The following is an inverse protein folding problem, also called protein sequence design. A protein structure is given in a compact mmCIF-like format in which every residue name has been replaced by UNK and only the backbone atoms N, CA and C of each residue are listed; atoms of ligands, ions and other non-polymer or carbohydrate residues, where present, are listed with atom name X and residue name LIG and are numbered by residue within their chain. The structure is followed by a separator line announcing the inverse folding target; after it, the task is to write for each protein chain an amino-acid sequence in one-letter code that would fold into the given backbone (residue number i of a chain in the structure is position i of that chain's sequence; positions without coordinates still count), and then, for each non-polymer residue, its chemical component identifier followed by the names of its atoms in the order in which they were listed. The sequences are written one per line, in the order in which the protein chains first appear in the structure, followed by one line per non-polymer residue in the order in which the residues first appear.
data_IF_577446175170
#
_entry.id   IF_577446175170
#
_cell.length_a   1.000
_cell.length_b   1.000
_cell.length_c   1.000
_cell.angle_alpha   90.00
_cell.angle_beta   90.00
_cell.angle_gamma   90.00
#
_symmetry.space_group_name_H-M   'P 1'
#
loop_
_entity.id
_entity.type
_entity.pdbx_description
1 polymer ?
#
# COMPACT_ATOMS: atom_id res chain seq x y z
N UNK A 1 4.11 -1.59 2.48
CA UNK A 1 4.67 -1.90 1.71
C UNK A 1 5.81 -3.50 2.41
N UNK A 2 6.50 -3.64 1.86
CA UNK A 2 7.14 -5.27 2.15
C UNK A 2 8.04 -4.87 3.79
N UNK A 3 7.82 -6.14 4.59
CA UNK A 3 8.28 -6.09 5.87
C UNK A 3 10.22 -6.61 5.72
N UNK A 4 10.02 -7.46 4.63
CA UNK A 4 11.48 -7.55 4.18
C UNK A 4 12.02 -7.35 2.52
N UNK A 5 13.06 -6.91 2.33
CA UNK A 5 13.58 -6.81 1.00
C UNK A 5 14.27 -8.06 0.40
N UNK A 6 14.24 -9.18 1.41
CA UNK A 6 13.85 -10.47 0.58
C UNK A 6 12.50 -10.78 -0.34
N UNK A 7 11.41 -9.90 0.28
CA UNK A 7 10.33 -10.57 -0.56
C UNK A 7 10.22 -10.33 -2.52
N UNK A 8 10.99 -8.99 -2.28
CA UNK A 8 11.40 -8.64 -3.48
C UNK A 8 11.23 -10.12 -4.65
N UNK A 9 10.93 -9.51 -5.64
CA UNK A 9 10.66 -10.53 -7.40
C UNK A 9 11.51 -9.84 -8.27
N UNK A 10 11.68 -8.28 -8.06
CA UNK A 10 12.18 -7.34 -9.15
C UNK A 10 12.95 -6.67 -8.44
N UNK A 11 14.28 -6.92 -7.98
CA UNK A 11 15.38 -6.00 -7.47
C UNK A 11 15.81 -4.81 -8.23
N UNK A 12 15.12 -4.78 -9.59
CA UNK A 12 15.36 -3.10 -10.69
C UNK A 12 14.50 -2.22 -9.82
N UNK A 13 13.24 -3.21 -10.11
CA UNK A 13 12.54 -2.25 -9.49
C UNK A 13 11.79 -1.53 -8.31
N UNK A 14 12.96 -2.52 -7.46
CA UNK A 14 12.42 -3.05 -5.96
C UNK A 14 10.84 -3.30 -5.36
N UNK A 15 10.76 -4.24 -6.30
CA UNK A 15 9.39 -4.47 -5.88
C UNK A 15 8.75 -6.19 -5.84
N UNK A 16 7.63 -6.03 -5.07
CA UNK A 16 7.78 -7.78 -5.27
C UNK A 16 6.68 -8.00 -5.63
N UNK A 17 6.54 -9.12 -6.82
CA UNK A 17 4.84 -8.84 -7.29
C UNK A 17 4.08 -10.84 -7.39
N UNK A 18 3.17 -10.53 -6.95
CA UNK A 18 2.70 -12.61 -6.40
C UNK A 18 1.51 -12.79 -7.19
N UNK A 19 1.43 -13.30 -8.05
CA UNK A 19 0.17 -13.74 -9.26
C UNK A 19 -0.10 -15.00 -7.99
N UNK A 20 -1.88 -14.31 -8.43
CA UNK A 20 -2.59 -15.14 -7.77
C UNK A 20 -2.25 -16.16 -6.32
N UNK A 21 -2.20 -14.96 -5.16
CA UNK A 21 -1.97 -15.53 -4.22
C UNK A 21 -3.18 -15.47 -3.42
N UNK A 22 -3.02 -16.42 -2.22
CA UNK A 22 -3.85 -16.65 -1.15
C UNK A 22 -3.34 -15.56 -0.35
N UNK A 23 -4.26 -14.72 0.07
CA UNK A 23 -4.36 -13.79 1.13
C UNK A 23 -4.39 -14.11 2.64
N UNK A 24 -3.90 -14.33 3.35
CA UNK A 24 -3.76 -14.39 5.15
C UNK A 24 -4.30 -13.46 5.82
N UNK A 25 -5.14 -12.63 6.19
CA UNK A 25 -5.02 -11.10 7.07
C UNK A 25 -5.23 -11.43 8.57
N UNK A 26 -4.25 -10.75 8.84
CA UNK A 26 -4.10 -11.27 10.75
C UNK A 26 -4.01 -9.86 11.57
N UNK A 27 -4.78 -9.63 12.82
CA UNK A 27 -5.30 -7.94 13.15
C UNK A 27 -3.80 -7.73 14.15
N UNK A 28 -3.10 -9.30 14.46
CA UNK A 28 -1.99 -9.39 15.28
C UNK A 28 -0.72 -9.13 14.74
N UNK A 29 0.20 -9.39 15.33
CA UNK A 29 1.59 -9.23 15.51
C UNK A 29 2.37 -11.50 15.30
N UNK A 30 2.94 -11.17 14.45
CA UNK A 30 3.00 -13.14 14.33
C UNK A 30 4.74 -12.83 14.21
N UNK A 31 5.53 -13.33 15.49
CA UNK A 31 6.37 -13.43 15.69
C UNK A 31 7.48 -15.20 16.26
N UNK A 32 6.21 -15.98 16.55
CA UNK A 32 6.83 -17.39 16.51
C UNK A 32 6.22 -18.40 15.18
N UNK A 33 7.70 -19.01 14.76
CA UNK A 33 7.29 -19.58 13.62
C UNK A 33 6.08 -20.87 13.73
N UNK A 34 6.15 -21.16 15.05
CA UNK A 34 4.87 -22.57 15.35
C UNK A 34 3.16 -21.58 14.43
N UNK A 35 3.39 -20.72 15.09
CA UNK A 35 1.75 -19.66 14.74
C UNK A 35 1.47 -20.04 13.06
N UNK A 36 2.35 -19.86 11.99
CA UNK A 36 2.53 -19.98 10.92
C UNK A 36 2.71 -21.19 10.15
N UNK A 37 3.45 -21.94 10.48
CA UNK A 37 4.01 -22.96 9.95
C UNK A 37 3.06 -23.75 9.49
N UNK A 38 1.98 -24.37 10.50
CA UNK A 38 0.86 -25.77 10.04
C UNK A 38 0.36 -24.67 9.04
N UNK A 39 0.39 -23.83 8.61
CA UNK A 39 -0.29 -23.38 7.25
C UNK A 39 0.04 -23.56 6.25
N UNK A 40 1.58 -22.79 6.51
CA UNK A 40 2.86 -22.94 5.20
C UNK A 40 3.02 -24.54 5.12
N UNK A 41 2.80 -25.30 5.61
CA UNK A 41 2.37 -26.92 5.51
C UNK A 41 1.27 -27.62 4.88
N UNK A 42 0.27 -26.86 5.28
CA UNK A 42 -1.11 -27.52 4.27
C UNK A 42 -1.00 -26.63 3.05
N UNK A 43 -0.50 -25.35 2.67
CA UNK A 43 -0.32 -25.37 1.41
C UNK A 43 1.04 -25.61 0.87
N UNK A 44 1.76 -25.84 0.87
CA UNK A 44 2.77 -27.15 0.25
C UNK A 44 2.22 -28.31 0.02
N UNK A 45 1.43 -28.88 1.19
CA UNK A 45 0.40 -30.30 1.10
C UNK A 45 -0.16 -30.28 -0.03
N UNK A 46 -0.87 -29.23 -0.47
CA UNK A 46 -2.47 -28.99 -1.49
C UNK A 46 -1.42 -28.16 -3.04
N UNK A 47 -0.20 -28.08 -3.36
CA UNK A 47 0.44 -27.74 -4.29
C UNK A 47 0.40 -26.05 -3.94
N UNK A 48 0.06 -25.74 -3.10
CA UNK A 48 -0.38 -23.83 -3.12
C UNK A 48 1.22 -23.23 -3.09
N UNK A 49 1.68 -22.10 -3.78
CA UNK A 49 2.75 -21.60 -2.93
C UNK A 49 3.05 -20.05 -3.17
N UNK A 50 1.93 -19.65 -3.51
CA UNK A 50 2.05 -18.18 -3.68
C UNK A 50 0.97 -17.64 -2.31
N UNK A 51 1.74 -16.69 -1.31
CA UNK A 51 0.96 -16.65 -0.29
C UNK A 51 1.28 -15.05 -0.11
N UNK A 52 0.53 -14.25 0.61
CA UNK A 52 0.57 -12.76 0.93
C UNK A 52 0.22 -12.42 2.64
N UNK A 53 0.97 -12.41 3.21
CA UNK A 53 0.27 -12.13 4.35
C UNK A 53 0.10 -10.91 5.23
N UNK A 54 -1.16 -10.02 5.07
CA UNK A 54 -1.46 -8.94 5.70
C UNK A 54 -1.45 -8.99 7.31
N UNK A 55 -0.88 -8.29 8.67
CA UNK A 55 -0.30 -8.71 9.97
C UNK A 55 0.02 -7.52 10.20
N UNK A 56 -0.52 -7.09 11.57
CA UNK A 56 0.08 -6.11 12.14
C UNK A 56 1.67 -5.68 12.18
N UNK A 57 2.12 -6.85 12.31
CA UNK A 57 3.57 -7.09 12.19
C UNK A 57 4.52 -8.61 11.74
N UNK A 58 4.86 -8.56 11.41
CA UNK A 58 5.93 -9.89 10.74
C UNK A 58 7.16 -10.52 11.51
N UNK A 59 7.94 -10.33 12.79
CA UNK A 59 9.06 -10.20 12.65
C UNK A 59 9.42 -12.02 13.79
N UNK A 60 10.66 -11.46 13.72
CA UNK A 60 11.41 -12.64 14.64
C UNK A 60 11.73 -14.03 14.28
N UNK A 61 11.01 -15.60 14.58
CA UNK A 61 11.33 -16.71 14.01
C UNK A 61 10.34 -16.97 12.65
N UNK A 62 9.75 -15.87 12.89
CA UNK A 62 8.10 -16.21 11.53
C UNK A 62 8.81 -15.67 10.47
N UNK A 63 9.11 -14.39 10.48
CA UNK A 63 9.67 -13.61 9.36
C UNK A 63 11.39 -14.58 9.12
N UNK A 64 12.14 -15.08 9.77
CA UNK A 64 13.22 -15.86 9.34
C UNK A 64 12.53 -16.94 8.13
N UNK A 65 11.46 -17.59 9.46
CA UNK A 65 10.89 -18.75 8.58
C UNK A 65 10.61 -18.54 7.14
N UNK A 66 9.41 -17.69 6.41
CA UNK A 66 8.83 -17.21 5.44
C UNK A 66 10.40 -17.01 4.52
N UNK A 67 10.82 -15.92 5.15
CA UNK A 67 12.33 -15.50 4.05
C UNK A 67 12.90 -16.88 3.55
N UNK A 68 13.64 -17.95 4.82
CA UNK A 68 13.84 -18.78 4.14
C UNK A 68 13.36 -19.78 3.17
N UNK A 69 12.22 -20.02 3.23
CA UNK A 69 11.24 -20.83 2.61
C UNK A 69 11.07 -20.04 1.03
N UNK A 70 11.35 -18.88 0.89
CA UNK A 70 11.30 -18.04 -0.08
C UNK A 70 12.23 -18.26 -0.58
N UNK A 71 13.61 -18.03 -0.46
CA UNK A 71 14.82 -18.10 -0.63
C UNK A 71 15.16 -19.87 -1.08
N UNK A 72 14.79 -20.80 -0.69
CA UNK A 72 14.44 -22.14 -0.74
C UNK A 72 13.85 -22.60 -2.15
N UNK A 73 12.62 -21.50 -2.69
CA UNK A 73 11.75 -21.74 -3.79
C UNK A 73 10.84 -22.69 -3.50
N UNK A 74 10.49 -22.93 -1.92
CA UNK A 74 8.98 -23.65 -1.58
C UNK A 74 8.05 -23.34 -1.40
N UNK A 75 8.23 -21.88 -0.92
CA UNK A 75 6.88 -20.85 -0.90
C UNK A 75 7.54 -19.16 -2.18
N UNK A 76 6.19 -19.04 -2.58
CA UNK A 76 6.32 -17.67 -3.11
C UNK A 76 5.67 -16.45 -1.99
N UNK A 77 6.26 -16.23 -1.05
CA UNK A 77 5.54 -15.40 -0.10
C UNK A 77 6.13 -13.95 0.13
N UNK A 78 5.14 -13.20 0.10
CA UNK A 78 5.36 -11.59 0.83
C UNK A 78 4.36 -11.82 2.27
N UNK A 79 5.11 -10.72 3.19
CA UNK A 79 5.00 -10.19 4.07
C UNK A 79 4.56 -8.54 4.51
N UNK A 80 3.60 -8.15 4.22
CA UNK A 80 2.82 -7.08 4.01
C UNK A 80 2.73 -6.57 5.58
N UNK A 81 3.00 -5.25 5.72
CA UNK A 81 2.61 -4.40 7.47
C UNK A 81 0.62 -3.70 6.88
N UNK A 82 -0.18 -4.52 8.29
CA UNK A 82 -0.98 -3.63 8.05
C UNK A 82 -1.20 -2.40 7.83
N UNK A 83 -2.52 -1.43 7.14
CA UNK A 83 -2.36 -0.75 6.98
C UNK A 83 -3.32 0.43 8.40
N UNK A 84 -2.74 1.51 8.76
CA UNK A 84 -3.54 2.13 9.64
C UNK A 84 -3.40 1.84 11.50
N UNK A 85 -3.91 1.82 12.34
CA UNK A 85 -3.65 1.97 13.56
C UNK A 85 -5.10 1.55 14.17
N UNK A 86 -4.83 0.63 15.87
CA UNK A 86 -5.99 0.44 16.39
C UNK A 86 -7.14 0.32 15.34
N UNK A 87 -8.61 0.56 16.03
CA UNK A 87 -9.95 0.41 15.55
C UNK A 87 -9.85 0.61 13.43
N UNK A 88 -8.97 1.49 13.14
CA UNK A 88 -9.39 1.39 11.91
C UNK A 88 -8.52 0.74 10.73
N UNK A 89 -7.43 0.23 11.85
CA UNK A 89 -6.32 -1.12 11.27
C UNK A 89 -7.43 -1.99 10.57
N UNK A 90 -8.24 -2.35 12.30
CA UNK A 90 -9.20 -3.68 12.27
C UNK A 90 -10.52 -3.33 10.64
N UNK A 91 -10.87 -1.88 10.58
CA UNK A 91 -11.79 -1.61 9.75
C UNK A 91 -11.25 -1.68 8.34
N UNK A 92 -9.71 -1.56 7.85
CA UNK A 92 -9.37 -1.26 6.87
C UNK A 92 -8.95 -3.15 6.81
N UNK A 93 -8.52 -3.73 7.46
CA UNK A 93 -8.15 -5.54 7.37
C UNK A 93 -9.71 -5.85 6.74
N UNK A 94 -10.58 -5.50 7.58
CA UNK A 94 -12.04 -6.47 7.23
C UNK A 94 -12.67 -5.78 5.51
N UNK A 95 -12.03 -4.90 5.27
CA UNK A 95 -12.19 -3.85 3.27
C UNK A 95 -11.24 -4.94 2.93
N UNK A 96 -10.48 -5.54 3.32
CA UNK A 96 -9.50 -6.05 2.63
C UNK A 96 -10.13 -7.85 2.56
N UNK A 97 -10.39 -8.21 3.79
CA UNK A 97 -11.44 -9.29 3.47
C UNK A 97 -12.45 -9.32 2.68
N UNK A 98 -12.98 -8.26 2.74
CA UNK A 98 -14.24 -8.35 1.91
C UNK A 98 -13.83 -8.09 0.42
N UNK A 99 -12.85 -7.32 -0.12
CA UNK A 99 -12.30 -7.19 -1.18
C UNK A 99 -11.33 -8.75 -1.72
N UNK A 100 -11.27 -9.47 -1.35
CA UNK A 100 -10.15 -10.84 -1.14
C UNK A 100 -11.25 -11.52 -0.94
N UNK A 101 -12.34 -12.03 -0.27
CA UNK A 101 -13.07 -12.96 -0.15
C UNK A 101 -12.39 -13.77 1.28
N UNK A 102 -11.59 -13.05 1.84
CA UNK A 102 -11.10 -14.03 3.01
C UNK A 102 -11.46 -13.44 4.05
N UNK A 103 -11.07 -13.62 5.34
CA UNK A 103 -11.81 -13.71 6.49
C UNK A 103 -10.51 -12.50 7.46
N UNK A 104 -10.78 -12.01 8.19
CA UNK A 104 -10.03 -11.54 9.25
C UNK A 104 -9.40 -12.78 9.93
N UNK A 105 -8.37 -12.99 10.63
CA UNK A 105 -7.93 -13.84 11.84
C UNK A 105 -7.77 -12.90 12.95
N UNK A 106 -8.70 -13.06 14.15
CA UNK A 106 -8.44 -12.32 15.19
C UNK A 106 -8.80 -13.20 16.44
N UNK A 107 -7.96 -13.33 17.70
CA UNK A 107 -8.68 -13.48 18.53
C UNK A 107 -9.84 -13.03 19.45
N UNK A 108 -9.93 -11.68 19.11
CA UNK A 108 -11.58 -11.07 19.81
C UNK A 108 -12.47 -12.11 19.08
N UNK A 109 -12.22 -12.86 17.73
CA UNK A 109 -13.09 -13.64 17.48
C UNK A 109 -13.17 -15.21 18.13
N UNK A 110 -12.01 -15.26 18.61
CA UNK A 110 -12.04 -16.62 19.03
C UNK A 110 -11.22 -17.30 18.05
N UNK A 111 -10.20 -16.94 17.06
CA UNK A 111 -9.82 -17.64 16.04
C UNK A 111 -8.59 -17.52 16.09
N UNK A 112 -7.86 -18.24 16.06
CA UNK A 112 -5.63 -18.75 16.52
C UNK A 112 -5.41 -18.95 14.74
N UNK A 113 -4.23 -18.41 14.66
CA UNK A 113 -3.14 -19.00 13.36
C UNK A 113 -2.91 -20.17 13.26
N UNK A 114 -3.21 -20.45 13.94
CA UNK A 114 -2.98 -22.11 14.19
C UNK A 114 -3.71 -23.03 13.80
N UNK A 115 -5.10 -22.72 13.82
CA UNK A 115 -6.59 -22.87 13.32
C UNK A 115 -6.88 -22.77 12.01
N UNK A 116 -5.82 -21.76 11.04
CA UNK A 116 -6.24 -21.11 9.77
C UNK A 116 -6.11 -22.47 8.64
N UNK A 117 -7.40 -22.18 8.07
CA UNK A 117 -7.44 -23.43 6.67
C UNK A 117 -7.62 -22.66 5.52
N UNK A 118 -6.94 -23.21 4.24
CA UNK A 118 -7.00 -22.42 3.30
C UNK A 118 -8.47 -21.90 2.70
N UNK A 119 -9.57 -21.88 3.14
CA UNK A 119 -10.91 -21.54 2.85
C UNK A 119 -11.02 -20.25 4.03
N UNK A 120 -10.43 -20.04 4.61
CA UNK A 120 -10.25 -18.84 5.24
C UNK A 120 -9.28 -17.51 4.65
N UNK A 121 -8.38 -17.68 3.48
CA UNK A 121 -7.47 -16.71 2.98
C UNK A 121 -8.17 -16.56 1.79
N UNK A 122 -7.98 -14.95 1.74
CA UNK A 122 -8.61 -14.19 0.48
C UNK A 122 -7.75 -14.72 -0.86
N UNK A 123 -7.82 -14.55 -1.83
CA UNK A 123 -7.72 -14.38 -3.10
C UNK A 123 -7.62 -12.93 -3.83
N UNK A 124 -6.53 -12.70 -4.54
CA UNK A 124 -6.64 -11.93 -5.41
C UNK A 124 -6.24 -12.34 -7.27
N UNK A 125 -5.77 -11.53 -8.11
CA UNK A 125 -5.11 -11.91 -9.82
C UNK A 125 -3.92 -11.84 -8.98
N UNK A 126 -3.55 -10.55 -8.11
CA UNK A 126 -1.96 -10.59 -8.42
C UNK A 126 -1.79 -9.03 -7.41
N UNK A 127 -1.09 -9.24 -6.51
CA UNK A 127 -0.44 -8.19 -5.25
C UNK A 127 1.48 -7.52 -5.49
N UNK A 128 1.06 -6.38 -5.20
CA UNK A 128 2.82 -5.77 -5.79
C UNK A 128 2.33 -4.94 -4.51
N UNK A 129 4.19 -5.26 -3.81
CA UNK A 129 4.38 -4.32 -3.09
C UNK A 129 5.72 -3.85 -3.40
N UNK A 130 6.08 -2.63 -2.94
CA UNK A 130 7.48 -1.85 -2.87
C UNK A 130 7.55 -1.66 -1.47
N UNK A 131 8.20 -0.84 -1.00
CA UNK A 131 8.68 -0.78 0.30
C UNK A 131 7.74 0.01 1.34
N UNK A 132 7.16 0.69 0.54
CA UNK A 132 6.13 2.15 0.90
C UNK A 132 4.60 1.62 0.74
N UNK A 133 4.22 0.81 -0.14
CA UNK A 133 3.04 0.62 -0.60
C UNK A 133 2.87 -1.12 -1.00
N UNK A 134 1.00 -0.89 -0.89
CA UNK A 134 0.74 -2.51 -1.67
C UNK A 134 -0.18 -2.14 -2.30
N UNK A 135 -0.23 -2.90 -3.56
CA UNK A 135 -1.67 -2.96 -4.39
C UNK A 135 -2.37 -4.35 -4.26
N UNK A 136 -3.63 -4.53 -4.30
CA UNK A 136 -4.12 -5.69 -4.64
C UNK A 136 -5.25 -5.14 -5.54
N UNK A 137 -4.75 -6.39 -7.05
CA UNK A 137 -5.26 -6.08 -7.48
C UNK A 137 -5.92 -7.09 -8.20
N UNK A 138 -7.25 -7.06 -8.38
CA UNK A 138 -8.70 -8.29 -8.84
C UNK A 138 -9.34 -8.80 -7.66
N UNK A 139 -9.08 -8.43 -7.36
CA UNK A 139 -9.45 -9.37 -5.82
C UNK A 139 -10.76 -9.98 -5.76
N UNK A 140 -10.58 -11.15 -5.52
CA UNK A 140 -11.79 -12.16 -5.49
C UNK A 140 -13.35 -12.53 -4.65
N UNK A 141 -13.48 -11.14 -4.00
CA UNK A 141 -14.23 -11.25 -2.72
C UNK A 141 -15.56 -11.09 -4.09
N UNK A 142 -17.15 -11.72 -3.08
CA UNK A 142 -18.23 -11.48 -3.78
C UNK A 142 -18.54 -10.23 -4.23
N UNK A 143 -18.96 -9.78 -5.33
CA UNK A 143 -19.63 -8.34 -5.84
C UNK A 143 -20.75 -8.05 -4.85
N UNK A 144 -21.74 -8.49 -4.19
CA UNK A 144 -22.80 -8.35 -3.11
C UNK A 144 -22.16 -7.88 -1.82
N UNK A 145 -21.14 -8.30 -1.25
CA UNK A 145 -20.57 -8.17 -0.20
C UNK A 145 -19.47 -6.99 -0.03
N UNK A 146 -19.24 -6.71 -1.27
CA UNK A 146 -18.26 -5.52 -1.83
C UNK A 146 -19.23 -4.09 -2.13
N UNK A 147 -20.50 -4.23 -2.45
CA UNK A 147 -21.73 -3.61 -2.60
C UNK A 147 -21.92 -3.07 -1.30
N UNK A 148 -22.36 -3.78 -0.46
CA UNK A 148 -22.67 -3.90 0.67
C UNK A 148 -21.77 -3.03 1.95
N UNK A 149 -20.40 -3.70 1.65
CA UNK A 149 -19.48 -2.91 2.34
C UNK A 149 -19.41 -1.12 2.38
N UNK A 150 -19.56 -0.91 0.36
CA UNK A 150 -19.48 0.65 0.02
C UNK A 150 -20.16 1.42 0.80
N UNK A 151 -21.82 0.96 0.73
CA UNK A 151 -22.76 1.50 0.87
C UNK A 151 -22.79 1.93 2.43
N UNK A 152 -22.21 0.61 3.56
CA UNK A 152 -22.02 0.73 4.80
C UNK A 152 -21.01 1.92 5.09
N UNK A 153 -19.75 2.22 4.45
CA UNK A 153 -18.62 3.14 4.50
C UNK A 153 -19.50 4.66 3.84
N UNK A 154 -20.38 4.83 3.20
CA UNK A 154 -21.29 5.79 2.22
C UNK A 154 -21.63 6.16 3.75
N UNK A 155 -22.15 5.36 4.55
CA UNK A 155 -23.64 5.78 5.46
C UNK A 155 -22.61 6.42 6.32
N UNK A 156 -21.94 5.67 7.37
CA UNK A 156 -20.65 6.37 7.77
C UNK A 156 -20.17 7.24 8.03
N UNK A 157 -19.68 7.85 6.66
CA UNK A 157 -19.51 9.13 5.91
C UNK A 157 -20.53 10.12 6.60
N UNK A 158 -21.80 9.79 5.96
CA UNK A 158 -22.96 10.64 6.00
C UNK A 158 -23.70 11.13 8.12
N UNK A 159 -23.41 10.00 8.71
CA UNK A 159 -23.29 10.31 10.10
C UNK A 159 -21.97 10.90 11.22
N UNK A 160 -21.41 10.77 9.99
CA UNK A 160 -20.14 11.22 10.80
C UNK A 160 -19.98 12.81 11.27
N UNK A 161 -19.53 13.32 12.05
CA UNK A 161 -19.25 14.99 12.55
C UNK A 161 -18.12 15.86 12.70
N UNK A 162 -17.36 14.08 12.40
CA UNK A 162 -16.21 15.20 12.75
C UNK A 162 -15.13 14.72 11.19
N UNK A 163 -14.89 15.79 10.76
CA UNK A 163 -14.30 16.31 9.20
C UNK A 163 -13.33 15.48 8.90
N UNK A 164 -11.97 14.92 10.09
CA UNK A 164 -11.17 13.93 10.18
C UNK A 164 -11.52 12.60 10.02
N UNK A 165 -12.57 12.36 10.69
CA UNK A 165 -13.17 10.71 10.60
C UNK A 165 -13.71 10.83 8.99
N UNK A 166 -14.43 11.87 8.89
CA UNK A 166 -14.95 11.95 7.72
C UNK A 166 -13.86 11.83 5.89
N UNK A 167 -12.70 12.36 6.59
CA UNK A 167 -12.10 12.10 5.55
C UNK A 167 -11.39 11.10 5.38
N UNK A 168 -11.08 10.33 6.54
CA UNK A 168 -10.37 8.71 6.53
C UNK A 168 -11.88 8.14 5.75
N UNK A 169 -12.54 8.11 6.19
CA UNK A 169 -13.90 7.24 5.41
C UNK A 169 -13.81 7.21 3.95
N UNK A 170 -13.51 8.51 3.61
CA UNK A 170 -13.42 9.29 2.21
C UNK A 170 -12.63 8.11 1.57
N UNK A 171 -11.38 8.02 2.19
CA UNK A 171 -10.31 7.67 1.90
C UNK A 171 -10.38 6.07 1.91
N UNK A 172 -11.35 5.31 2.38
CA UNK A 172 -11.52 4.02 2.57
C UNK A 172 -12.51 3.49 1.64
N UNK A 173 -13.41 4.17 1.30
CA UNK A 173 -14.00 4.47 0.16
C UNK A 173 -13.46 4.18 -1.10
N UNK A 174 -12.26 5.43 -1.33
CA UNK A 174 -12.05 5.46 -2.75
C UNK A 174 -11.09 4.12 -2.88
N UNK A 175 -10.30 3.72 -1.81
CA UNK A 175 -9.87 2.60 -2.02
C UNK A 175 -10.66 0.85 -2.36
N UNK A 176 -11.69 1.15 -1.64
CA UNK A 176 -12.74 0.20 -1.77
C UNK A 176 -13.60 -0.13 -3.23
N UNK A 177 -14.30 1.28 -3.61
CA UNK A 177 -14.77 1.10 -4.48
C UNK A 177 -13.92 2.03 -5.91
N UNK A 178 -12.93 2.44 -5.60
CA UNK A 178 -12.02 2.56 -7.26
C UNK A 178 -11.25 0.95 -7.59
N UNK A 179 -11.05 1.27 -9.19
CA UNK A 179 -10.38 0.19 -9.50
C UNK A 179 -8.97 0.40 -9.64
N UNK A 180 -8.08 -0.71 -9.92
CA UNK A 180 -6.64 -0.51 -9.96
C UNK A 180 -6.47 -0.71 -12.09
N UNK A 181 -6.50 0.70 -12.42
CA UNK A 181 -5.90 0.53 -13.74
C UNK A 181 -4.46 -0.27 -14.11
N UNK A 182 -4.13 -0.78 -15.11
CA UNK A 182 -3.02 -1.35 -15.03
C UNK A 182 -2.67 -0.80 -16.85
N UNK A 183 -1.45 -0.14 -16.65
CA UNK A 183 -1.00 0.73 -18.30
C UNK A 183 -0.19 -0.53 -18.76
N UNK A 184 -0.07 -1.22 -19.93
CA UNK A 184 1.03 -2.20 -20.20
C UNK A 184 1.34 -1.35 -21.37
N UNK A 185 3.00 -1.26 -20.93
CA UNK A 185 4.05 -0.53 -21.98
C UNK A 185 4.74 -2.43 -22.64
N UNK A 186 4.89 -1.88 -23.87
CA UNK A 186 5.50 -2.61 -24.76
C UNK A 186 6.70 -1.82 -25.42
N UNK A 187 7.59 -2.66 -25.63
CA UNK A 187 8.92 -2.55 -27.28
C UNK A 187 9.38 -3.36 -27.86
N UNK A 188 10.04 -2.70 -28.64
CA UNK A 188 10.79 -3.92 -29.48
C UNK A 188 12.02 -4.57 -29.00
N UNK A 189 12.61 -3.76 -28.06
CA UNK A 189 13.60 -4.02 -27.45
C UNK A 189 13.53 -3.82 -25.40
N UNK A 190 14.43 -4.26 -24.77
CA UNK A 190 14.39 -3.97 -23.73
C UNK A 190 14.87 -3.02 -22.99
N UNK A 191 15.72 -2.05 -23.84
CA UNK A 191 16.34 -0.74 -23.14
C UNK A 191 15.00 0.38 -23.52
N UNK A 192 14.29 0.14 -24.88
CA UNK A 192 13.41 0.71 -25.11
C UNK A 192 12.06 0.28 -24.27
N UNK A 193 11.62 -0.77 -23.54
CA UNK A 193 11.00 -0.79 -22.73
C UNK A 193 10.81 -0.43 -21.77
N UNK A 194 11.95 -0.28 -20.96
CA UNK A 194 12.39 0.24 -19.59
C UNK A 194 12.49 2.20 -19.84
N UNK A 195 13.19 2.52 -21.04
CA UNK A 195 12.90 4.09 -21.52
C UNK A 195 11.52 4.32 -21.40
N UNK A 196 10.50 3.68 -22.07
CA UNK A 196 9.03 3.89 -22.02
C UNK A 196 8.32 3.90 -20.74
N UNK A 197 8.64 3.12 -19.54
CA UNK A 197 8.49 2.07 -18.68
C UNK A 197 8.45 3.78 -17.66
N UNK A 198 10.06 4.10 -18.10
CA UNK A 198 10.20 5.22 -17.13
C UNK A 198 9.45 6.20 -17.24
N UNK A 199 9.29 6.88 -18.18
CA UNK A 199 8.82 7.94 -18.83
C UNK A 199 6.45 8.17 -18.46
N UNK A 200 6.16 6.70 -18.50
CA UNK A 200 5.29 6.54 -17.90
C UNK A 200 4.93 6.81 -16.33
N UNK A 201 6.12 5.91 -15.86
CA UNK A 201 6.18 6.56 -14.13
C UNK A 201 6.29 7.59 -13.84
N UNK A 202 7.21 8.47 -14.52
CA UNK A 202 7.81 9.57 -14.07
C UNK A 202 6.00 10.60 -14.71
N UNK A 203 5.33 10.51 -15.52
CA UNK A 203 3.83 11.19 -15.56
C UNK A 203 2.75 10.64 -14.87
N UNK A 204 2.89 9.65 -14.70
CA UNK A 204 2.09 9.07 -13.14
C UNK A 204 2.91 9.37 -12.01
N UNK A 205 3.92 9.82 -11.67
CA UNK A 205 4.01 10.27 -10.01
C UNK A 205 4.05 12.05 -10.02
N UNK A 206 3.88 12.68 -11.58
CA UNK A 206 3.33 14.19 -11.49
C UNK A 206 2.07 14.38 -11.31
N UNK A 207 1.38 13.31 -11.78
CA UNK A 207 -0.07 13.38 -11.93
C UNK A 207 -0.91 13.43 -10.13
N UNK A 208 -0.25 11.93 -9.77
CA UNK A 208 -0.53 12.24 -8.46
C UNK A 208 -0.26 13.52 -7.24
N UNK A 209 0.96 14.03 -7.86
CA UNK A 209 1.42 14.90 -6.85
C UNK A 209 -0.03 16.45 -6.99
N UNK A 210 -0.04 16.57 -8.50
CA UNK A 210 -0.83 17.41 -8.87
C UNK A 210 -2.55 17.03 -8.29
N UNK A 211 -2.77 16.12 -8.00
CA UNK A 211 -3.82 16.09 -7.31
C UNK A 211 -4.04 16.08 -6.20
N UNK A 212 -2.84 15.35 -5.65
CA UNK A 212 -3.21 15.64 -4.31
C UNK A 212 -2.54 17.25 -3.87
N UNK A 213 -1.60 18.04 -4.36
CA UNK A 213 -1.07 19.67 -4.00
C UNK A 213 -1.73 20.69 -4.46
N UNK A 214 -2.21 20.52 -6.17
CA UNK A 214 -2.38 20.87 -6.83
C UNK A 214 -1.46 20.92 -7.89
N UNK A 215 -1.25 22.38 -8.61
CA UNK A 215 -0.45 22.80 -9.93
C UNK A 215 -0.25 24.11 -9.25
N UNK A 216 0.88 24.71 -9.83
CA UNK A 216 1.85 25.93 -10.26
C UNK A 216 2.36 26.19 -11.58
N UNK A 217 2.35 27.53 -12.06
CA UNK A 217 3.39 27.61 -13.10
C UNK A 217 4.37 27.19 -13.39
N UNK A 218 4.96 26.68 -14.38
CA UNK A 218 5.80 25.73 -14.64
C UNK A 218 7.21 26.55 -15.19
N UNK A 219 8.58 26.21 -15.49
CA UNK A 219 9.75 27.06 -15.97
C UNK A 219 9.99 27.71 -14.86
N UNK A 220 10.08 28.21 -13.86
CA UNK A 220 10.41 28.87 -12.93
C UNK A 220 9.54 29.92 -12.07
N UNK A 221 8.13 30.40 -13.19
CA UNK A 221 7.33 31.34 -12.82
C UNK A 221 6.88 31.23 -11.73
N UNK A 222 6.56 30.43 -10.74
CA UNK A 222 6.11 30.50 -9.43
C UNK A 222 7.11 30.91 -8.66
N UNK A 223 8.66 30.91 -9.04
CA UNK A 223 9.54 31.64 -7.82
C UNK A 223 9.31 33.06 -8.17
N UNK A 224 9.40 33.41 -9.08
CA UNK A 224 9.61 34.56 -9.45
C UNK A 224 8.29 35.62 -9.26
N UNK A 225 7.12 34.71 -8.93
CA UNK A 225 5.59 35.37 -8.69
C UNK A 225 5.71 35.18 -7.20
N UNK A 226 6.41 34.66 -6.24
CA UNK A 226 6.78 34.45 -5.23
C UNK A 226 7.73 35.75 -4.29
N UNK A 227 8.49 36.26 -5.28
CA UNK A 227 9.28 37.39 -5.57
C UNK A 227 8.57 38.80 -4.53
N UNK A 228 7.17 38.71 -5.10
CA UNK A 228 6.58 39.99 -4.60
C UNK A 228 6.26 39.86 -3.29
N UNK A 229 6.12 38.46 -2.41
CA UNK A 229 6.07 38.79 -0.80
C UNK A 229 7.11 38.89 -0.31
N UNK A 230 8.41 39.01 -0.47
CA UNK A 230 9.90 39.30 -0.03
C UNK A 230 10.20 41.36 -0.13
N UNK A 231 9.49 41.62 -1.37
CA UNK A 231 9.73 42.90 -1.38
C UNK A 231 8.70 43.81 -0.23
N UNK A 232 7.81 42.91 0.18
CA UNK A 232 6.96 43.66 1.11
C UNK A 232 7.61 43.53 2.73
N UNK A 233 8.56 42.29 3.11
CA UNK A 233 8.81 41.88 3.96
C UNK A 233 10.12 42.42 4.73
N UNK A 234 9.84 43.25 6.30
CA UNK A 234 9.95 44.08 6.44
C UNK A 234 11.20 43.55 8.18
N UNK A 235 11.89 43.10 7.85
CA UNK A 235 13.22 42.41 9.59
C UNK A 235 13.56 43.31 10.64
N UNK A 236 13.21 43.22 11.87
CA UNK A 236 13.52 43.54 12.55
C UNK A 236 15.39 44.52 12.59
N UNK A 237 16.19 43.36 11.87
CA UNK A 237 17.26 43.44 12.26
C UNK A 237 18.35 43.87 10.85
N UNK A 238 19.00 44.80 10.61
CA UNK A 238 19.50 44.81 9.29
C UNK A 238 19.68 43.59 8.76
N UNK A 239 20.81 43.01 9.37
CA UNK A 239 21.20 41.73 8.59
C UNK A 239 20.12 40.56 7.73
N UNK A 240 19.29 40.53 8.89
CA UNK A 240 18.01 39.61 8.34
C UNK A 240 17.34 39.92 7.08
N UNK A 241 17.58 41.13 7.21
CA UNK A 241 17.16 42.40 5.96
C UNK A 241 17.77 42.03 4.72
N UNK A 242 18.77 42.03 5.19
CA UNK A 242 20.32 41.52 3.57
C UNK A 242 20.12 40.02 3.48
N UNK A 243 19.50 39.19 4.30
CA UNK A 243 19.35 37.59 3.77
C UNK A 243 18.19 37.55 3.32
N UNK A 244 16.68 38.60 3.52
CA UNK A 244 15.85 38.25 2.48
C UNK A 244 16.02 39.10 1.42
N UNK A 245 16.72 39.92 0.72
CA UNK A 245 17.79 40.08 -0.61
C UNK A 245 18.30 39.14 -1.39
N UNK A 246 19.00 38.39 -0.37
CA UNK A 246 19.97 36.78 -0.73
C UNK A 246 18.77 35.68 -1.42
N UNK A 247 18.06 36.00 -0.58
CA UNK A 247 16.64 34.62 -0.91
C UNK A 247 16.00 35.44 -2.02
N UNK A 248 15.65 36.85 -2.03
CA UNK A 248 14.69 37.19 -3.29
C UNK A 248 15.58 37.11 -4.65
N UNK A 249 16.94 37.35 -4.26
CA UNK A 249 17.87 37.18 -5.78
C UNK A 249 18.17 36.06 -6.28
N UNK A 250 18.21 34.75 -5.22
CA UNK A 250 18.20 33.63 -5.38
C UNK A 250 17.21 32.89 -5.97
N UNK A 251 16.15 33.21 -6.20
CA UNK A 251 14.88 33.11 -6.82
C UNK A 251 14.53 33.49 -8.46
N UNK A 252 15.19 34.52 -8.54
CA UNK A 252 15.53 34.71 -10.02
C UNK A 252 16.02 33.88 -11.05
#
# INVERSE_FOLDING_TARGET
GYLSPYFMTDNEAMEANIEEPHVLIHDSKISAAQDIVPLLEKMVQMGKRELVIIAEDVDGEALATLVLNKLRGMLNVLAVKAPGFGDRRKAMLQDIAVLTGGTVITEDMGRKLDSVTIDDLGRAERVVSTKDETTVVGGKGDAKAISARIDQIRNEIEMSTSDYDREKLQERLAKLSGGVAIIGVGAATETELKEKKHRVEDALSATRAAVEAGIVPGGGVALINAMGVLDDLKMDYPDAQIGVKIVREALE
#
